data_IF_753634968619
#
_entry.id   IF_753634968619
#
_cell.length_a   1.000
_cell.length_b   1.000
_cell.length_c   1.000
_cell.angle_alpha   90.00
_cell.angle_beta   90.00
_cell.angle_gamma   90.00
#
_symmetry.space_group_name_H-M   'P 1'
#
loop_
_entity.id
_entity.type
_entity.pdbx_description
1 polymer ?
#
# COMPACT_ATOMS: atom_id res chain seq x y z
N UNK A 1 -9.74 -16.58 -0.63
CA UNK A 1 -8.62 -15.68 -1.30
C UNK A 1 -8.11 -14.82 -0.16
N UNK A 2 -6.63 -15.03 -0.46
CA UNK A 2 -5.96 -13.93 0.68
C UNK A 2 -5.40 -12.45 0.12
N UNK A 3 -4.94 -11.46 1.39
CA UNK A 3 -4.40 -10.12 1.46
C UNK A 3 -5.51 -9.95 0.34
N UNK A 4 -6.83 -9.55 1.18
CA UNK A 4 -7.75 -8.65 0.63
C UNK A 4 -7.89 -7.54 1.33
N UNK A 5 -8.30 -6.48 0.67
CA UNK A 5 -8.64 -5.45 2.13
C UNK A 5 -9.29 -5.76 3.75
N UNK A 6 -10.61 -6.19 3.13
CA UNK A 6 -11.02 -7.45 4.40
C UNK A 6 -10.67 -8.24 4.90
N UNK A 7 -9.46 -9.11 4.48
CA UNK A 7 -8.63 -9.32 5.54
C UNK A 7 -7.35 -8.87 6.23
N UNK A 8 -7.19 -7.34 5.96
CA UNK A 8 -6.12 -6.65 5.97
C UNK A 8 -7.16 -5.80 7.50
N UNK A 9 -8.64 -5.24 6.90
CA UNK A 9 -9.21 -4.99 8.12
C UNK A 9 -9.44 -5.49 9.63
N UNK A 10 -9.60 -7.15 8.68
CA UNK A 10 -9.70 -8.02 10.30
C UNK A 10 -8.61 -8.09 11.07
N UNK A 11 -7.35 -8.46 10.80
CA UNK A 11 -6.15 -8.40 11.05
C UNK A 11 -5.80 -7.21 12.15
N UNK A 12 -6.33 -6.22 11.38
CA UNK A 12 -6.07 -4.67 12.01
C UNK A 12 -6.84 -4.51 13.25
N UNK A 13 -8.23 -5.08 13.71
CA UNK A 13 -9.07 -5.14 14.31
C UNK A 13 -8.13 -6.20 15.60
N UNK A 14 -7.81 -7.12 15.38
CA UNK A 14 -7.07 -8.05 16.11
C UNK A 14 -5.89 -7.26 16.72
N UNK A 15 -5.18 -6.55 16.15
CA UNK A 15 -4.40 -6.20 16.52
C UNK A 15 -2.65 -6.52 15.76
N UNK A 16 -2.87 -7.23 14.82
CA UNK A 16 -2.37 -7.76 13.90
C UNK A 16 -1.77 -7.78 12.73
N UNK A 17 -1.77 -5.82 12.58
CA UNK A 17 -1.34 -5.54 11.23
C UNK A 17 -0.06 -5.69 10.72
N UNK A 18 0.74 -5.65 11.58
CA UNK A 18 2.19 -5.91 11.00
C UNK A 18 2.37 -7.04 10.78
N UNK A 19 1.77 -8.10 11.17
CA UNK A 19 1.49 -9.54 10.86
C UNK A 19 1.43 -10.19 9.58
N UNK A 20 0.33 -9.12 8.90
CA UNK A 20 -0.42 -8.76 8.15
C UNK A 20 0.36 -8.70 6.70
N UNK A 21 1.01 -7.36 7.27
CA UNK A 21 1.92 -6.65 6.44
C UNK A 21 2.99 -7.65 5.89
N UNK A 22 3.83 -8.05 6.92
CA UNK A 22 5.08 -8.77 6.08
C UNK A 22 4.87 -10.15 5.59
N UNK A 23 3.33 -10.78 6.21
CA UNK A 23 2.79 -11.55 5.14
C UNK A 23 2.74 -11.43 3.75
N UNK A 24 1.72 -10.59 3.52
CA UNK A 24 2.10 -9.95 2.21
C UNK A 24 3.08 -9.38 1.43
N UNK A 25 3.89 -8.76 2.13
CA UNK A 25 5.08 -8.39 1.66
C UNK A 25 5.52 -9.16 0.33
N UNK A 26 6.23 -10.49 1.70
CA UNK A 26 6.60 -12.03 1.26
C UNK A 26 5.57 -13.10 0.38
N UNK A 27 5.01 -12.54 0.10
CA UNK A 27 4.09 -13.13 -0.57
C UNK A 27 4.29 -13.48 -1.78
N UNK A 28 4.13 -14.80 -2.61
CA UNK A 28 4.60 -14.87 -4.35
C UNK A 28 3.54 -16.00 -4.99
N UNK A 29 2.67 -16.45 -4.16
CA UNK A 29 1.58 -17.72 -4.28
C UNK A 29 0.36 -16.82 -5.16
N UNK A 30 0.11 -15.49 -4.84
CA UNK A 30 -1.02 -15.15 -5.27
C UNK A 30 -1.33 -14.56 -7.04
N UNK A 31 -2.54 -14.35 -6.82
CA UNK A 31 -2.57 -13.57 -8.58
C UNK A 31 -2.34 -12.25 -8.07
N UNK A 32 -1.18 -11.95 -9.28
CA UNK A 32 -0.78 -10.58 -9.65
C UNK A 32 0.41 -9.91 -8.55
N UNK A 33 0.75 -11.33 -7.60
CA UNK A 33 1.77 -11.21 -6.14
C UNK A 33 3.07 -10.58 -7.04
N UNK A 34 3.60 -9.57 -5.92
CA UNK A 34 5.18 -8.82 -6.78
C UNK A 34 5.51 -8.33 -4.94
N UNK A 35 6.11 -10.00 -4.70
CA UNK A 35 6.63 -9.62 -3.06
C UNK A 35 7.81 -8.38 -3.30
N UNK A 36 7.90 -7.91 -1.93
CA UNK A 36 8.57 -6.57 -1.84
C UNK A 36 9.58 -7.03 -0.15
N UNK A 37 10.68 -8.38 -0.61
CA UNK A 37 11.73 -8.83 0.29
C UNK A 37 12.12 -7.20 0.80
N UNK A 38 12.75 -6.53 0.14
CA UNK A 38 13.55 -5.17 0.76
C UNK A 38 12.72 -4.56 1.81
N UNK A 39 11.63 -4.02 1.54
CA UNK A 39 10.46 -3.15 2.40
C UNK A 39 10.14 -4.49 3.81
N UNK A 40 10.05 -5.85 3.21
CA UNK A 40 9.60 -6.06 4.31
C UNK A 40 10.93 -6.42 5.51
N UNK A 41 12.14 -6.75 4.90
CA UNK A 41 13.40 -6.63 5.79
C UNK A 41 13.54 -5.58 6.50
N UNK A 42 13.55 -4.31 5.48
CA UNK A 42 13.40 -3.18 6.32
C UNK A 42 12.61 -2.98 7.62
N UNK A 43 11.34 -2.94 7.21
CA UNK A 43 10.66 -2.85 8.29
C UNK A 43 10.70 -3.45 9.93
N UNK A 44 11.84 -4.50 9.42
CA UNK A 44 12.40 -5.39 10.95
C UNK A 44 13.04 -4.60 11.46
N UNK A 45 13.74 -3.84 11.07
CA UNK A 45 15.32 -3.72 11.41
C UNK A 45 14.80 -2.34 12.84
N UNK A 46 13.99 -1.59 12.73
CA UNK A 46 13.60 -0.79 14.01
C UNK A 46 12.06 -1.33 14.18
N UNK A 47 12.08 -0.63 15.10
CA UNK A 47 10.37 -0.82 16.02
C UNK A 47 9.74 0.39 15.39
N UNK A 48 8.68 -0.12 14.09
CA UNK A 48 7.28 0.65 13.87
C UNK A 48 6.09 0.83 13.69
N UNK A 49 5.53 1.96 13.94
CA UNK A 49 3.91 1.56 14.38
C UNK A 49 3.38 1.74 12.94
N UNK A 50 2.21 1.11 12.99
CA UNK A 50 1.26 0.85 12.17
C UNK A 50 -0.21 1.44 12.40
N UNK A 51 -0.70 1.90 11.52
CA UNK A 51 -1.88 2.36 11.25
C UNK A 51 -2.84 2.33 10.31
N UNK A 52 -4.10 1.27 10.22
CA UNK A 52 -4.97 1.29 9.55
C UNK A 52 -5.56 -0.35 9.27
N UNK A 53 -6.05 -0.58 7.99
CA UNK A 53 -6.66 0.52 7.03
C UNK A 53 -7.57 1.31 7.15
N UNK A 54 -6.86 2.70 6.47
CA UNK A 54 -7.90 3.82 6.47
C UNK A 54 -8.07 4.49 4.99
N UNK A 55 -8.89 5.06 4.89
CA UNK A 55 -9.55 5.39 3.78
C UNK A 55 -8.45 6.98 3.34
N UNK A 56 -7.87 6.47 2.45
CA UNK A 56 -7.06 7.92 1.95
C UNK A 56 -7.50 8.56 0.51
N UNK A 57 -7.20 9.64 0.45
CA UNK A 57 -7.26 10.38 -0.61
C UNK A 57 -5.95 10.11 -1.60
N UNK A 58 -6.14 9.39 -3.00
CA UNK A 58 -4.78 9.70 -3.48
C UNK A 58 -4.22 10.69 -3.99
N UNK A 59 -4.68 11.76 -3.82
CA UNK A 59 -3.90 12.92 -3.93
C UNK A 59 -2.79 13.54 -2.90
N UNK A 60 -3.29 12.33 -1.70
CA UNK A 60 -2.50 13.11 -0.89
C UNK A 60 -1.35 11.97 -0.26
N UNK A 61 -1.19 10.89 -1.57
CA UNK A 61 -0.04 10.20 -1.77
C UNK A 61 1.23 10.99 -2.59
N UNK A 62 2.03 10.56 -2.27
CA UNK A 62 3.93 11.04 -2.77
C UNK A 62 4.53 9.70 -2.93
N UNK A 63 4.27 9.62 -4.57
CA UNK A 63 5.05 8.60 -5.05
C UNK A 63 6.47 8.98 -5.33
N UNK A 64 7.64 7.89 -5.17
CA UNK A 64 8.54 7.94 -5.67
C UNK A 64 8.99 7.42 -7.29
N UNK A 65 8.55 6.84 -7.69
CA UNK A 65 8.28 6.44 -8.72
C UNK A 65 7.00 5.79 -9.36
N UNK A 66 6.52 6.61 -10.77
CA UNK A 66 5.72 6.25 -11.60
C UNK A 66 5.14 5.49 -12.89
N UNK A 67 4.62 5.59 -13.09
CA UNK A 67 4.26 5.83 -14.74
C UNK A 67 5.15 6.15 -15.51
N UNK A 68 5.05 7.65 -15.39
CA UNK A 68 5.49 8.36 -15.97
C UNK A 68 7.29 8.38 -16.24
N UNK A 69 7.73 8.33 -15.10
CA UNK A 69 9.17 7.88 -14.98
C UNK A 69 9.83 6.52 -15.64
N UNK A 70 8.86 5.91 -16.32
CA UNK A 70 9.36 4.25 -16.82
C UNK A 70 9.48 4.99 -18.59
N UNK A 71 10.26 4.02 -18.61
CA UNK A 71 10.46 4.36 -20.52
C UNK A 71 11.01 2.48 -21.07
N UNK A 72 10.83 2.48 -22.18
CA UNK A 72 11.23 0.94 -23.34
C UNK A 72 10.59 0.08 -22.64
N UNK A 73 11.25 -0.79 -22.48
CA UNK A 73 10.03 -2.47 -22.24
C UNK A 73 10.47 -2.03 -20.70
N UNK A 74 10.52 -1.19 -19.83
CA UNK A 74 10.18 -1.06 -17.98
C UNK A 74 9.09 -0.69 -18.35
N UNK A 75 8.31 0.72 -19.42
CA UNK A 75 6.78 0.98 -18.92
C UNK A 75 6.28 -0.11 -19.44
N UNK A 76 6.13 -1.05 -21.20
CA UNK A 76 5.59 -1.92 -21.36
C UNK A 76 5.21 -3.17 -20.75
N UNK A 77 6.07 -3.25 -19.82
CA UNK A 77 6.16 -4.82 -18.57
C UNK A 77 5.05 -3.96 -17.79
N UNK A 78 5.20 -2.85 -17.31
CA UNK A 78 4.67 -1.91 -16.11
C UNK A 78 3.04 -1.84 -16.80
N UNK A 79 2.32 -1.89 -18.07
CA UNK A 79 1.87 -1.04 -18.28
C UNK A 79 0.68 -2.44 -18.83
N UNK A 80 1.68 -3.63 -19.27
CA UNK A 80 1.04 -5.03 -19.39
C UNK A 80 0.51 -5.40 -17.58
N UNK A 81 1.06 -5.36 -16.82
CA UNK A 81 0.44 -5.42 -15.23
C UNK A 81 -0.47 -4.74 -14.89
N UNK A 82 -0.39 -3.19 -15.05
CA UNK A 82 -1.64 -2.47 -14.45
C UNK A 82 -2.94 -2.91 -15.45
N UNK A 83 -3.11 -3.10 -16.96
CA UNK A 83 -3.92 -3.38 -17.81
C UNK A 83 -4.28 -5.32 -17.21
N UNK A 84 -3.89 -5.79 -16.71
CA UNK A 84 -4.09 -6.98 -15.72
C UNK A 84 -5.03 -6.77 -14.76
N UNK A 85 -4.20 -5.72 -13.14
CA UNK A 85 -5.05 -5.73 -12.09
C UNK A 85 -6.37 -4.52 -12.62
N UNK A 86 -6.13 -3.76 -13.74
CA UNK A 86 -7.28 -2.94 -14.28
C UNK A 86 -8.72 -4.18 -14.46
N UNK A 87 -7.96 -5.26 -15.33
CA UNK A 87 -9.50 -5.92 -15.69
C UNK A 87 -9.91 -6.87 -14.34
N UNK A 88 -9.15 -6.88 -13.54
CA UNK A 88 -9.45 -7.74 -12.53
C UNK A 88 -10.00 -6.91 -11.22
N UNK A 89 -9.56 -5.58 -11.21
CA UNK A 89 -10.64 -4.75 -10.28
C UNK A 89 -11.94 -4.97 -10.07
N UNK A 90 -11.99 -5.29 -8.36
CA UNK A 90 -13.04 -5.02 -7.70
C UNK A 90 -13.01 -4.69 -6.34
N UNK A 91 -13.28 -3.30 -6.56
CA UNK A 91 -12.72 -2.24 -5.52
C UNK A 91 -12.91 -2.61 -3.81
N UNK A 92 -13.44 -3.51 -3.49
CA UNK A 92 -13.32 -4.16 -2.19
C UNK A 92 -12.31 -5.40 -2.11
N UNK A 93 -11.49 -5.75 -3.25
CA UNK A 93 -11.02 -6.90 -3.13
C UNK A 93 -9.29 -6.81 -3.61
N UNK A 94 -9.09 -5.20 -3.70
CA UNK A 94 -7.20 -4.81 -3.88
C UNK A 94 -7.09 -4.73 -2.41
N UNK A 95 -5.84 -5.19 -2.23
CA UNK A 95 -5.09 -5.14 -0.97
C UNK A 95 -5.24 -3.36 -0.97
N UNK A 96 -4.76 -3.14 0.32
CA UNK A 96 -4.48 -1.55 0.74
C UNK A 96 -3.36 -1.37 0.23
N UNK A 97 -3.07 0.02 -0.02
CA UNK A 97 -1.50 0.15 -0.47
C UNK A 97 -1.28 0.79 0.98
N UNK A 98 0.56 0.58 0.68
CA UNK A 98 1.36 0.45 1.83
C UNK A 98 2.22 1.84 1.69
N UNK A 99 1.89 2.93 2.82
CA UNK A 99 2.26 3.93 2.84
C UNK A 99 3.58 4.41 4.22
N UNK A 100 4.38 5.09 3.67
CA UNK A 100 5.57 5.67 4.92
C UNK A 100 5.14 6.98 5.49
N UNK A 101 4.49 7.15 6.74
CA UNK A 101 4.83 8.61 7.17
C UNK A 101 6.31 8.79 7.63
N UNK A 102 6.56 9.87 6.76
CA UNK A 102 7.59 10.67 6.88
C UNK A 102 7.71 12.31 6.64
N UNK A 103 8.39 13.06 7.64
CA UNK A 103 8.38 14.46 6.96
C UNK A 103 6.91 15.13 6.97
N UNK A 104 5.93 14.90 7.58
CA UNK A 104 4.83 15.08 6.88
C UNK A 104 4.34 14.76 5.93
N UNK A 105 4.71 13.56 5.17
CA UNK A 105 4.07 12.67 4.21
C UNK A 105 3.68 11.93 4.03
N UNK A 106 2.78 11.44 3.13
CA UNK A 106 2.78 9.91 3.10
C UNK A 106 3.31 9.58 1.33
N UNK A 107 4.01 8.74 1.92
CA UNK A 107 5.12 8.19 0.38
C UNK A 107 5.03 6.62 0.26
N UNK A 108 4.55 6.50 -0.93
CA UNK A 108 3.88 4.73 -1.38
C UNK A 108 5.09 4.31 -1.40
N UNK A 109 5.41 3.42 -0.50
CA UNK A 109 6.16 2.13 -0.06
C UNK A 109 5.89 0.95 -1.07
N UNK A 110 4.66 0.30 -1.15
CA UNK A 110 4.52 -0.65 -1.83
C UNK A 110 3.53 -0.04 -1.97
N UNK A 111 3.11 -1.18 -3.86
CA UNK A 111 1.48 -0.69 -4.61
C UNK A 111 1.46 -0.20 -5.64
N UNK A 112 2.42 0.44 -6.37
CA UNK A 112 2.89 1.68 -7.26
C UNK A 112 2.01 0.62 -8.56
N UNK A 113 1.69 -0.72 -8.82
CA UNK A 113 0.79 -1.28 -9.90
C UNK A 113 -0.98 -0.97 -9.32
N UNK A 114 -0.98 -1.16 -7.81
CA UNK A 114 -2.55 -1.01 -7.59
C UNK A 114 -2.28 0.88 -7.41
N UNK A 115 -1.99 1.61 -7.14
CA UNK A 115 -2.07 3.20 -7.43
C UNK A 115 -2.45 3.28 -8.77
N UNK A 116 -1.51 2.83 -9.79
CA UNK A 116 -1.75 3.11 -11.20
C UNK A 116 -3.13 2.90 -11.61
N UNK A 117 -3.68 1.57 -11.22
CA UNK A 117 -4.55 1.38 -11.35
C UNK A 117 -6.12 1.67 -11.14
N UNK A 118 -5.41 2.10 -9.67
CA UNK A 118 -7.05 2.86 -9.09
C UNK A 118 -6.93 4.15 -9.70
N UNK A 119 -6.09 5.14 -10.19
CA UNK A 119 -6.02 6.30 -11.14
C UNK A 119 -6.71 5.88 -12.42
N UNK A 120 -6.47 4.86 -13.20
CA UNK A 120 -6.56 4.92 -14.55
C UNK A 120 -8.38 4.37 -14.46
N UNK A 121 -8.44 3.74 -13.26
CA UNK A 121 -10.38 3.96 -12.73
C UNK A 121 -10.99 4.59 -12.34
N UNK A 122 -10.51 6.08 -12.16
CA UNK A 122 -10.52 6.97 -11.65
C UNK A 122 -11.44 7.07 -10.44
N UNK A 123 -10.43 6.24 -9.60
CA UNK A 123 -10.94 6.10 -8.25
C UNK A 123 -9.99 7.66 -7.55
N UNK A 124 -10.92 8.33 -6.27
CA UNK A 124 -10.53 9.11 -5.67
C UNK A 124 -9.25 9.17 -4.66
N UNK A 125 -10.20 7.79 -3.92
CA UNK A 125 -9.87 7.56 -2.27
C UNK A 125 -9.77 6.19 -2.34
N UNK A 126 -8.63 5.38 -1.71
CA UNK A 126 -8.51 3.89 -1.38
C UNK A 126 -8.29 3.84 -0.10
N UNK A 127 -7.91 2.36 0.53
CA UNK A 127 -7.55 2.23 2.16
C UNK A 127 -5.93 2.02 1.65
N UNK A 128 -5.46 2.34 2.44
CA UNK A 128 -3.70 2.27 2.74
C UNK A 128 -3.61 1.84 4.44
N UNK A 129 -2.63 1.04 4.65
CA UNK A 129 -1.82 1.35 5.73
C UNK A 129 -0.68 1.82 6.19
N UNK A 130 -0.45 3.09 7.11
CA UNK A 130 0.60 3.81 7.43
C UNK A 130 1.27 3.19 8.67
N UNK A 131 2.94 3.22 7.54
CA UNK A 131 3.68 2.96 9.07
C UNK A 131 4.99 4.19 9.06
N UNK A 132 4.98 4.04 10.23
CA UNK A 132 6.40 5.10 10.66
C UNK A 132 7.52 4.81 11.44
N UNK A 133 8.54 5.13 11.66
CA UNK A 133 8.80 4.99 12.98
C UNK A 133 8.37 5.23 14.38
N UNK A 134 8.07 3.91 15.33
CA UNK A 134 7.86 4.31 17.01
C UNK A 134 7.68 5.57 17.03
N UNK A 135 8.25 6.34 17.10
CA UNK A 135 8.69 7.87 16.91
C UNK A 135 7.44 8.76 17.14
N UNK A 136 7.07 8.19 15.91
CA UNK A 136 6.50 8.92 15.01
C UNK A 136 4.85 8.65 15.22
N UNK A 137 4.66 7.50 15.82
CA UNK A 137 3.31 7.33 16.68
C UNK A 137 2.00 8.73 16.94
N UNK A 138 2.74 9.10 17.56
CA UNK A 138 1.53 10.59 18.04
C UNK A 138 1.61 11.24 16.13
N UNK A 139 2.54 11.27 15.90
CA UNK A 139 2.03 12.57 14.68
C UNK A 139 1.12 11.74 13.69
N UNK A 140 1.46 10.55 13.22
CA UNK A 140 0.65 9.75 12.27
C UNK A 140 -1.04 9.92 13.09
N UNK A 141 -0.82 9.41 14.34
CA UNK A 141 -2.40 9.38 14.70
C UNK A 141 -3.18 10.89 15.06
N UNK A 142 -2.06 11.83 14.57
CA UNK A 142 -3.03 13.11 14.27
C UNK A 142 -3.17 13.48 13.40
N UNK A 143 -2.32 13.02 12.16
CA UNK A 143 -2.54 13.19 10.61
C UNK A 143 -3.85 12.51 9.99
N UNK A 144 -3.36 11.07 10.35
CA UNK A 144 -4.42 10.12 9.92
C UNK A 144 -5.89 9.86 10.81
N UNK A 145 -5.81 9.97 11.89
CA UNK A 145 -6.77 9.49 12.68
C UNK A 145 -7.70 10.75 12.50
N UNK A 146 -7.28 11.77 12.26
CA UNK A 146 -8.41 13.19 11.41
C UNK A 146 -8.94 12.39 10.36
N UNK A 147 -8.30 12.05 9.41
CA UNK A 147 -8.82 11.72 7.66
C UNK A 147 -10.40 10.42 8.50
N UNK A 148 -10.50 9.59 9.24
CA UNK A 148 -11.50 9.10 9.34
C UNK A 148 -12.39 9.31 8.98
#
# INVERSE_FOLDING_TARGET
MKYTLEEAIAYSKEGRIEEWVQNYLRNKEEKHANPNYALADGLLLEERFYYGPIEISLDDITTKRIEKDLEGDELEWYNKVVDRMSNDFNGSNFPPLILEYKDNKLYLTDGNHRYSTLRRKDVDKYYAIIWGNKELENDIYNKCGIMK
#
